data_IF_885249108639
#
_entry.id   IF_885249108639
#
_cell.length_a   1.000
_cell.length_b   1.000
_cell.length_c   1.000
_cell.angle_alpha   90.00
_cell.angle_beta   90.00
_cell.angle_gamma   90.00
#
_symmetry.space_group_name_H-M   'P 1'
#
loop_
_entity.id
_entity.type
_entity.pdbx_description
1 polymer ?
#
# COMPACT_ATOMS: atom_id res chain seq x y z
N UNK A 1 -30.77 21.84 52.85
CA UNK A 1 -30.20 22.73 51.48
C UNK A 1 -30.41 21.19 50.32
N UNK A 2 -30.81 20.87 49.75
CA UNK A 2 -31.29 19.77 48.80
C UNK A 2 -31.67 20.34 47.35
N UNK A 3 -31.03 19.16 46.89
CA UNK A 3 -31.10 19.64 45.40
C UNK A 3 -30.84 20.59 44.58
N UNK A 4 -29.80 20.99 43.93
CA UNK A 4 -29.35 22.07 42.57
C UNK A 4 -29.25 20.59 41.43
N UNK A 5 -30.51 20.37 41.18
CA UNK A 5 -30.94 19.65 39.97
C UNK A 5 -31.62 19.74 38.70
N UNK A 6 -31.07 20.80 37.84
CA UNK A 6 -31.79 20.61 36.53
C UNK A 6 -33.19 21.10 35.81
N UNK A 7 -33.19 22.07 35.70
CA UNK A 7 -33.78 22.93 34.62
C UNK A 7 -33.29 22.70 33.55
N UNK A 8 -32.66 21.56 33.00
CA UNK A 8 -33.02 21.30 31.35
C UNK A 8 -34.13 22.49 30.72
N UNK A 9 -34.02 23.07 29.66
CA UNK A 9 -34.74 23.80 29.30
C UNK A 9 -35.84 22.84 28.12
N UNK A 10 -37.10 22.82 28.31
CA UNK A 10 -37.46 21.85 27.44
C UNK A 10 -37.22 21.86 25.89
N UNK A 11 -36.88 22.99 25.61
CA UNK A 11 -36.31 23.14 24.12
C UNK A 11 -35.01 22.82 24.02
N UNK A 12 -33.88 22.38 25.27
CA UNK A 12 -32.68 21.67 25.09
C UNK A 12 -32.86 20.45 24.91
N UNK A 13 -34.08 19.84 25.72
CA UNK A 13 -34.78 18.17 25.75
C UNK A 13 -35.08 17.83 24.36
N UNK A 14 -35.52 18.87 23.62
CA UNK A 14 -36.28 18.73 22.36
C UNK A 14 -35.47 18.85 21.74
N UNK A 15 -34.09 19.57 21.55
CA UNK A 15 -33.23 19.94 20.42
C UNK A 15 -32.32 18.18 20.57
N UNK A 16 -32.12 18.14 21.89
CA UNK A 16 -30.90 16.95 21.98
C UNK A 16 -32.42 15.70 21.40
N UNK A 17 -33.57 15.68 22.08
CA UNK A 17 -33.87 14.00 21.29
C UNK A 17 -34.07 14.29 19.63
N UNK A 18 -34.17 15.28 19.02
CA UNK A 18 -34.50 15.18 17.32
C UNK A 18 -32.82 15.20 16.75
N UNK A 19 -31.88 16.10 16.95
CA UNK A 19 -31.02 16.34 16.73
C UNK A 19 -29.58 15.50 16.94
N UNK A 20 -29.35 15.58 18.75
CA UNK A 20 -28.66 14.48 18.87
C UNK A 20 -28.37 13.21 19.26
N UNK A 21 -29.37 12.70 19.49
CA UNK A 21 -30.06 10.81 20.27
C UNK A 21 -29.64 10.84 18.63
N UNK A 22 -29.98 10.51 17.46
CA UNK A 22 -29.90 9.70 16.14
C UNK A 22 -28.39 9.70 15.96
N UNK A 23 -27.58 10.60 16.05
CA UNK A 23 -26.13 10.66 15.77
C UNK A 23 -25.68 9.89 16.88
N UNK A 24 -25.95 9.61 18.27
CA UNK A 24 -25.43 9.05 19.31
C UNK A 24 -25.38 7.63 19.01
N UNK A 25 -26.70 7.52 18.64
CA UNK A 25 -27.44 6.15 18.06
C UNK A 25 -26.17 5.61 16.99
N UNK A 26 -26.28 6.25 16.07
CA UNK A 26 -25.21 5.79 14.93
C UNK A 26 -23.71 5.56 15.28
N UNK A 27 -23.80 7.04 15.79
CA UNK A 27 -22.07 6.46 16.61
C UNK A 27 -21.93 5.21 17.85
N UNK A 28 -22.69 5.10 18.44
CA UNK A 28 -23.22 4.10 19.27
C UNK A 28 -22.71 2.40 18.66
N UNK A 29 -23.74 2.47 17.67
CA UNK A 29 -23.80 1.47 16.39
C UNK A 29 -22.81 1.31 15.79
N UNK A 30 -22.16 2.32 14.97
CA UNK A 30 -20.52 2.42 14.90
C UNK A 30 -19.55 1.88 15.60
N UNK A 31 -20.02 2.14 16.37
CA UNK A 31 -18.46 1.95 17.61
C UNK A 31 -18.61 0.56 17.89
N UNK A 32 -19.73 -0.19 18.45
CA UNK A 32 -19.97 -1.68 18.34
C UNK A 32 -19.79 -2.63 17.32
N UNK A 33 -19.94 -2.28 16.44
CA UNK A 33 -19.55 -2.63 15.31
C UNK A 33 -18.32 -2.64 14.28
N UNK A 34 -17.37 -1.90 14.82
CA UNK A 34 -15.97 -1.37 14.90
C UNK A 34 -15.09 -2.52 15.86
N UNK A 35 -15.81 -2.21 17.05
CA UNK A 35 -15.21 -3.23 18.42
C UNK A 35 -15.47 -4.50 17.83
N UNK A 36 -16.35 -5.30 17.12
CA UNK A 36 -16.60 -5.83 16.80
C UNK A 36 -15.27 -6.93 15.78
N UNK A 37 -14.91 -6.34 14.93
CA UNK A 37 -14.22 -6.09 13.88
C UNK A 37 -13.10 -6.41 14.27
N UNK A 38 -12.71 -5.25 15.26
CA UNK A 38 -11.10 -5.18 15.43
C UNK A 38 -10.76 -6.30 16.76
N UNK A 39 -11.94 -6.73 17.25
CA UNK A 39 -11.99 -8.76 17.90
C UNK A 39 -11.20 -9.60 17.55
N UNK A 40 -11.94 -9.74 15.90
CA UNK A 40 -12.18 -10.70 15.25
C UNK A 40 -10.70 -10.70 14.23
N UNK A 41 -10.12 -9.42 14.02
CA UNK A 41 -8.76 -9.22 13.40
C UNK A 41 -7.46 -9.36 14.38
N UNK A 42 -7.90 -8.97 15.26
CA UNK A 42 -7.20 -9.08 16.95
C UNK A 42 -6.57 -10.86 17.14
N UNK A 43 -7.49 -11.71 16.96
CA UNK A 43 -8.11 -13.11 17.14
C UNK A 43 -6.22 -13.46 15.45
N UNK A 44 -6.65 -13.22 14.69
CA UNK A 44 -6.29 -13.63 13.39
C UNK A 44 -4.63 -13.19 13.32
N UNK A 45 -4.34 -12.00 13.89
CA UNK A 45 -2.74 -11.31 14.32
C UNK A 45 -1.95 -11.73 15.38
N UNK A 46 -2.66 -12.35 16.04
CA UNK A 46 -1.98 -13.23 17.27
C UNK A 46 -2.26 -14.50 17.13
N UNK A 47 -2.24 -14.53 15.91
CA UNK A 47 -1.77 -16.41 15.38
C UNK A 47 -0.65 -16.73 15.16
N UNK A 48 0.24 -17.70 15.51
CA UNK A 48 1.80 -18.36 15.29
C UNK A 48 1.93 -17.97 13.81
N UNK A 49 1.42 -18.44 13.33
CA UNK A 49 1.29 -18.74 11.83
C UNK A 49 0.99 -17.27 10.96
N UNK A 50 0.47 -16.33 11.75
CA UNK A 50 0.37 -15.07 11.43
C UNK A 50 2.18 -14.51 11.38
N UNK A 51 2.17 -14.28 12.46
CA UNK A 51 3.58 -13.95 12.98
C UNK A 51 4.99 -14.36 12.17
N UNK A 52 4.90 -15.67 11.87
CA UNK A 52 6.06 -16.45 11.14
C UNK A 52 5.91 -16.02 9.46
N UNK A 53 4.74 -15.71 8.88
CA UNK A 53 4.10 -15.69 7.64
C UNK A 53 4.87 -14.00 7.45
N UNK A 54 4.48 -13.09 8.63
CA UNK A 54 5.10 -11.75 8.43
C UNK A 54 6.54 -11.77 8.16
N UNK A 55 7.09 -12.40 9.11
CA UNK A 55 8.42 -12.29 9.70
C UNK A 55 9.46 -13.03 8.47
N UNK A 56 8.68 -13.98 7.51
CA UNK A 56 9.56 -14.65 6.16
C UNK A 56 9.23 -13.52 5.42
N UNK A 57 7.77 -12.69 5.39
CA UNK A 57 7.87 -11.28 4.50
C UNK A 57 8.55 -10.36 4.72
N UNK A 58 9.06 -9.87 6.18
CA UNK A 58 10.07 -8.56 6.26
C UNK A 58 11.86 -9.27 6.12
N UNK A 59 12.24 -10.54 6.52
CA UNK A 59 13.49 -11.11 5.50
C UNK A 59 13.70 -10.77 4.11
N UNK A 60 12.71 -11.08 3.68
CA UNK A 60 12.84 -11.05 2.16
C UNK A 60 13.15 -9.41 2.01
N UNK A 61 12.13 -8.85 2.49
CA UNK A 61 11.93 -7.13 2.14
C UNK A 61 12.92 -6.53 2.22
N UNK A 62 13.85 -6.84 3.45
CA UNK A 62 15.38 -6.61 3.79
C UNK A 62 16.36 -7.02 2.83
N UNK A 63 15.89 -8.00 1.77
CA UNK A 63 16.89 -8.41 0.80
C UNK A 63 18.20 -9.28 1.91
N UNK A 64 17.23 -10.12 3.19
CA UNK A 64 18.26 -11.37 3.86
C UNK A 64 18.04 -12.44 2.86
N UNK A 65 19.39 -13.22 2.45
CA UNK A 65 19.37 -14.82 2.59
C UNK A 65 18.54 -14.88 1.21
N UNK A 66 18.17 -14.17 0.33
CA UNK A 66 17.23 -13.90 -1.01
C UNK A 66 17.74 -14.67 -2.06
N UNK A 67 19.45 -15.48 -2.00
CA UNK A 67 20.13 -16.19 -3.16
C UNK A 67 19.93 -17.62 -2.86
N UNK A 68 19.04 -18.52 -1.90
CA UNK A 68 18.82 -19.40 -1.51
C UNK A 68 17.85 -20.22 -0.99
N UNK A 69 17.19 -21.18 -1.17
CA UNK A 69 16.06 -21.79 -0.29
C UNK A 69 15.93 -21.29 1.01
N UNK A 70 14.35 -20.75 1.04
CA UNK A 70 14.11 -20.46 2.62
C UNK A 70 13.40 -21.97 2.87
N UNK A 71 13.93 -21.70 4.25
CA UNK A 71 13.59 -22.90 5.08
C UNK A 71 12.09 -22.84 5.00
N UNK A 72 11.53 -21.85 5.66
CA UNK A 72 10.28 -20.95 5.70
C UNK A 72 8.82 -21.64 4.13
N UNK A 73 10.09 -21.34 3.58
CA UNK A 73 8.84 -22.09 2.11
C UNK A 73 8.93 -23.10 1.66
N UNK A 74 9.92 -23.55 2.20
CA UNK A 74 10.13 -25.42 1.85
C UNK A 74 9.28 -26.04 3.09
N UNK A 75 8.99 -25.68 4.13
CA UNK A 75 7.85 -26.33 5.20
C UNK A 75 6.58 -25.72 5.02
N UNK A 76 6.18 -24.87 4.40
CA UNK A 76 4.78 -23.88 3.59
C UNK A 76 4.98 -25.81 2.52
N UNK A 77 5.38 -25.67 1.99
CA UNK A 77 5.62 -26.70 0.69
C UNK A 77 5.45 -28.09 0.88
N UNK A 78 6.17 -28.95 2.36
CA UNK A 78 6.31 -29.92 2.65
C UNK A 78 4.71 -30.53 3.40
N UNK A 79 3.99 -29.11 4.13
CA UNK A 79 2.90 -29.40 4.56
C UNK A 79 1.77 -28.80 3.95
N UNK A 80 2.04 -28.97 2.64
CA UNK A 80 1.25 -28.92 1.83
C UNK A 80 -0.07 -27.62 2.37
N UNK A 81 0.42 -26.47 2.18
CA UNK A 81 -0.07 -25.27 2.75
C UNK A 81 -0.74 -24.85 1.34
N UNK A 82 -1.87 -23.52 1.81
CA UNK A 82 -2.45 -23.58 0.26
C UNK A 82 -1.29 -22.74 -0.24
N UNK A 83 -1.49 -23.14 -1.11
CA UNK A 83 -0.47 -23.09 -2.94
C UNK A 83 -0.04 -21.34 -2.89
N UNK A 84 -1.71 -20.09 -2.97
CA UNK A 84 -1.74 -19.04 -2.80
C UNK A 84 -0.20 -18.25 -2.18
N UNK A 85 -0.01 -19.41 -0.58
CA UNK A 85 0.90 -18.24 0.21
C UNK A 85 2.10 -19.05 -0.21
N UNK A 86 2.25 -20.05 -0.62
CA UNK A 86 3.76 -20.27 -1.08
C UNK A 86 4.16 -19.79 -2.55
N UNK A 87 3.04 -19.39 -3.24
CA UNK A 87 3.42 -18.93 -4.38
C UNK A 87 3.68 -17.54 -4.27
N UNK A 88 2.98 -16.45 -3.30
CA UNK A 88 3.17 -15.34 -2.72
C UNK A 88 4.58 -15.33 -2.47
N UNK A 89 5.05 -16.14 -1.43
CA UNK A 89 6.00 -16.22 -1.12
C UNK A 89 7.42 -15.65 -1.81
N UNK A 90 7.12 -16.98 -2.79
CA UNK A 90 8.32 -17.04 -3.83
C UNK A 90 8.28 -15.81 -4.48
N UNK A 91 7.15 -15.36 -5.19
CA UNK A 91 6.82 -13.68 -5.63
C UNK A 91 7.84 -13.11 -4.95
N UNK A 92 7.53 -12.99 -3.68
CA UNK A 92 8.11 -11.83 -2.64
C UNK A 92 9.76 -11.92 -2.81
N UNK A 93 9.93 -13.25 -2.63
CA UNK A 93 11.35 -13.42 -2.95
C UNK A 93 12.09 -12.77 -3.45
N UNK A 94 11.36 -13.57 -5.14
CA UNK A 94 11.62 -12.91 -6.60
C UNK A 94 11.69 -11.35 -6.10
N UNK A 95 10.98 -10.71 -6.23
CA UNK A 95 10.93 -9.26 -6.39
C UNK A 95 11.63 -8.58 -5.24
N UNK A 96 12.61 -9.28 -4.14
CA UNK A 96 13.23 -8.74 -3.41
C UNK A 96 14.57 -8.98 -4.00
N UNK A 97 14.63 -10.13 -4.55
CA UNK A 97 15.97 -10.86 -5.36
C UNK A 97 16.14 -10.19 -6.46
N UNK A 98 15.33 -9.24 -6.75
CA UNK A 98 15.36 -8.78 -8.71
C UNK A 98 15.58 -10.14 -9.64
N UNK A 99 14.66 -11.17 -9.61
CA UNK A 99 14.83 -11.84 -9.80
C UNK A 99 15.53 -13.24 -8.98
N UNK A 100 15.13 -14.50 -9.54
CA UNK A 100 15.64 -15.60 -8.98
C UNK A 100 16.75 -16.65 -9.56
N UNK A 101 17.85 -16.88 -8.86
CA UNK A 101 18.85 -17.45 -10.01
C UNK A 101 18.50 -18.95 -10.02
N UNK A 102 18.25 -19.32 -11.56
CA UNK A 102 18.07 -20.40 -12.21
C UNK A 102 17.70 -21.33 -11.47
N UNK A 103 19.36 -21.48 -10.56
CA UNK A 103 18.95 -23.25 -9.89
C UNK A 103 17.63 -23.30 -8.80
N UNK A 104 17.46 -21.66 -8.17
CA UNK A 104 16.80 -21.70 -6.82
C UNK A 104 15.35 -21.41 -8.19
N UNK A 105 15.35 -21.00 -8.56
CA UNK A 105 14.07 -20.61 -9.53
C UNK A 105 13.75 -22.08 -9.82
N UNK A 106 14.34 -22.99 -10.33
CA UNK A 106 14.02 -24.52 -10.78
C UNK A 106 13.71 -25.78 -9.68
N UNK A 107 14.38 -25.17 -8.73
CA UNK A 107 14.39 -25.75 -7.50
C UNK A 107 12.76 -25.30 -6.77
N UNK A 108 12.28 -24.37 -6.63
CA UNK A 108 11.01 -24.53 -6.50
C UNK A 108 9.73 -24.85 -7.57
N UNK A 109 10.12 -24.87 -8.32
CA UNK A 109 9.19 -25.48 -9.97
C UNK A 109 9.00 -26.66 -9.47
N UNK A 110 10.33 -27.49 -8.74
CA UNK A 110 10.08 -29.06 -8.72
C UNK A 110 9.86 -29.12 -7.95
N UNK A 111 9.38 -28.04 -6.38
CA UNK A 111 9.36 -28.59 -5.44
C UNK A 111 7.88 -28.79 -4.71
N UNK A 112 7.33 -27.66 -5.81
CA UNK A 112 5.87 -27.33 -5.66
C UNK A 112 5.13 -28.35 -6.86
N UNK A 113 6.02 -28.35 -7.73
CA UNK A 113 4.96 -29.05 -8.53
C UNK A 113 4.89 -31.05 -8.15
N UNK A 114 5.93 -31.12 -7.17
CA UNK A 114 5.82 -32.42 -6.61
C UNK A 114 4.75 -32.75 -5.48
N UNK A 115 4.38 -31.70 -4.78
CA UNK A 115 3.41 -31.69 -3.99
C UNK A 115 2.08 -31.12 -4.41
N UNK A 116 2.05 -30.26 -5.27
CA UNK A 116 0.79 -29.94 -5.87
C UNK A 116 0.15 -30.08 -7.26
N UNK A 117 0.92 -30.73 -7.66
CA UNK A 117 0.94 -30.92 -9.05
C UNK A 117 1.67 -30.64 -10.15
N UNK A 118 1.89 -31.12 -11.44
CA UNK A 118 2.25 -30.53 -12.77
C UNK A 118 1.65 -29.42 -13.23
N UNK A 119 0.43 -29.31 -12.95
CA UNK A 119 -0.96 -28.13 -13.31
C UNK A 119 -0.08 -26.56 -12.72
N UNK A 120 0.64 -26.80 -12.05
CA UNK A 120 1.41 -25.42 -11.43
C UNK A 120 2.15 -24.94 -12.27
N UNK A 121 2.29 -25.85 -12.92
CA UNK A 121 3.54 -25.18 -14.02
C UNK A 121 3.06 -23.92 -14.96
N UNK A 122 1.46 -24.23 -15.00
CA UNK A 122 0.98 -23.29 -15.76
C UNK A 122 0.90 -21.78 -14.82
N UNK A 123 0.85 -22.28 -13.77
CA UNK A 123 0.50 -20.99 -12.62
C UNK A 123 2.18 -20.17 -12.46
N UNK A 124 3.55 -20.92 -12.74
CA UNK A 124 4.30 -19.95 -12.84
C UNK A 124 4.64 -19.59 -14.38
N UNK A 125 4.41 -20.42 -15.36
CA UNK A 125 4.20 -19.62 -16.69
C UNK A 125 3.42 -18.02 -16.44
N UNK A 126 2.47 -18.20 -16.00
CA UNK A 126 1.53 -17.00 -15.61
C UNK A 126 2.03 -15.55 -15.05
N UNK A 127 2.70 -16.42 -13.78
CA UNK A 127 3.45 -15.51 -12.97
C UNK A 127 4.74 -14.94 -13.78
N UNK A 128 5.72 -15.76 -14.40
CA UNK A 128 6.61 -15.35 -15.31
C UNK A 128 6.08 -14.36 -16.50
N UNK A 129 4.92 -14.55 -17.20
CA UNK A 129 4.00 -13.56 -18.30
C UNK A 129 4.19 -12.33 -17.63
N UNK A 130 3.71 -12.38 -16.12
CA UNK A 130 3.36 -11.50 -15.74
C UNK A 130 4.68 -10.61 -15.14
N UNK A 131 5.41 -11.20 -15.06
CA UNK A 131 7.14 -10.61 -14.63
C UNK A 131 6.91 -10.80 -13.04
N UNK A 132 6.00 -11.13 -12.49
CA UNK A 132 6.62 -11.82 -10.69
C UNK A 132 7.47 -12.72 -10.62
N UNK A 133 7.43 -13.27 -11.21
CA UNK A 133 8.83 -14.58 -11.52
C UNK A 133 9.67 -14.42 -12.76
N UNK A 134 11.15 -14.45 -12.53
CA UNK A 134 11.62 -14.65 -13.57
C UNK A 134 13.52 -14.92 -12.75
N UNK A 135 13.72 -14.91 -14.20
CA UNK A 135 15.64 -14.78 -13.67
C UNK A 135 16.23 -14.17 -13.12
N UNK A 136 17.19 -14.06 -11.94
CA UNK A 136 17.84 -12.81 -11.40
C UNK A 136 18.12 -12.32 -12.61
N UNK A 137 18.70 -10.35 -12.71
CA UNK A 137 18.71 -9.93 -13.57
C UNK A 137 20.44 -9.71 -12.95
N UNK A 138 21.03 -9.16 -13.59
CA UNK A 138 22.19 -8.59 -13.47
C UNK A 138 22.42 -7.02 -11.94
N UNK A 139 21.24 -6.03 -12.45
CA UNK A 139 21.17 -5.07 -11.63
C UNK A 139 20.15 -5.94 -10.40
N UNK A 140 20.58 -5.02 -9.15
CA UNK A 140 20.16 -5.49 -7.89
C UNK A 140 19.17 -4.26 -7.67
N UNK A 141 18.34 -3.72 -8.43
CA UNK A 141 17.24 -3.15 -8.36
C UNK A 141 16.72 -2.76 -6.96
N UNK A 142 15.82 -3.75 -7.06
CA UNK A 142 15.21 -3.15 -5.30
C UNK A 142 16.09 -3.19 -3.86
N UNK A 143 17.00 -3.80 -4.07
CA UNK A 143 17.85 -3.54 -2.74
C UNK A 143 18.65 -1.85 -3.15
N UNK A 144 18.46 -1.41 -4.62
CA UNK A 144 19.04 -0.11 -4.47
C UNK A 144 18.26 0.69 -4.11
N UNK A 145 16.95 0.48 -4.40
CA UNK A 145 15.99 1.31 -5.03
C UNK A 145 15.63 1.54 -3.10
N UNK A 146 15.71 0.25 -2.43
CA UNK A 146 15.08 0.09 -0.55
C UNK A 146 16.08 1.12 0.48
N UNK A 147 17.09 1.30 -0.29
CA UNK A 147 18.56 1.66 0.43
C UNK A 147 18.02 3.47 -0.24
N UNK A 148 18.22 3.59 -1.35
CA UNK A 148 17.98 5.04 -1.40
C UNK A 148 16.77 5.90 -0.98
N UNK A 149 15.70 5.11 -1.24
CA UNK A 149 14.37 5.88 -1.13
C UNK A 149 13.67 5.71 0.74
N UNK A 150 13.96 4.75 0.79
CA UNK A 150 14.00 4.32 2.79
C UNK A 150 12.90 3.38 2.51
N UNK A 151 12.23 2.75 2.32
CA UNK A 151 11.67 1.56 1.68
C UNK A 151 11.07 0.72 2.98
N UNK A 152 12.13 0.24 3.94
CA UNK A 152 12.30 -0.29 5.36
C UNK A 152 12.79 0.61 6.43
N UNK A 153 11.81 0.53 7.12
CA UNK A 153 12.25 1.30 8.56
C UNK A 153 12.28 0.45 9.53
N UNK A 154 13.36 0.01 11.08
CA UNK A 154 12.94 -0.98 11.60
C UNK A 154 12.51 0.12 12.93
N UNK A 155 12.36 1.38 13.09
CA UNK A 155 11.91 2.20 14.37
C UNK A 155 10.73 2.83 14.04
N UNK A 156 9.70 2.01 13.67
CA UNK A 156 8.68 2.90 13.03
C UNK A 156 7.66 3.08 14.29
N UNK A 157 7.10 4.28 14.36
CA UNK A 157 6.07 4.69 15.34
C UNK A 157 4.56 4.68 14.14
N UNK A 158 3.71 3.99 15.21
CA UNK A 158 1.92 3.60 14.48
C UNK A 158 1.25 4.54 15.35
N UNK A 159 1.47 5.02 16.18
CA UNK A 159 0.29 6.09 17.11
C UNK A 159 0.02 7.50 16.77
N UNK A 160 1.48 8.21 16.54
CA UNK A 160 1.91 9.29 15.88
C UNK A 160 2.25 9.26 15.00
N UNK A 161 2.39 8.56 13.43
CA UNK A 161 3.47 8.09 12.14
C UNK A 161 3.64 9.75 12.01
N UNK A 162 4.68 9.56 11.53
CA UNK A 162 6.20 10.67 10.53
C UNK A 162 6.11 10.17 9.25
N UNK A 163 6.05 9.31 8.90
CA UNK A 163 6.37 8.53 7.98
C UNK A 163 5.32 7.86 6.94
N UNK A 164 5.12 7.19 5.53
CA UNK A 164 4.14 6.55 5.45
C UNK A 164 4.23 5.10 4.83
N UNK A 165 4.98 4.71 5.87
CA UNK A 165 5.85 3.16 6.17
C UNK A 165 4.80 2.68 7.06
N UNK A 166 4.34 3.40 8.16
CA UNK A 166 3.13 3.48 9.45
C UNK A 166 2.23 2.03 8.94
N UNK A 167 1.96 2.78 7.45
CA UNK A 167 0.53 1.22 6.87
C UNK A 167 0.95 -0.16 6.70
N UNK A 168 2.30 -0.72 6.92
CA UNK A 168 2.93 -1.59 6.49
C UNK A 168 3.95 -2.22 8.37
N UNK A 169 3.90 -1.06 9.14
CA UNK A 169 4.44 -1.05 10.01
C UNK A 169 6.37 -0.73 10.62
N UNK A 170 6.48 -1.35 8.85
CA UNK A 170 8.28 -1.13 8.74
C UNK A 170 8.70 -0.66 7.08
N UNK A 171 7.53 -0.85 5.90
CA UNK A 171 8.11 -0.51 4.35
C UNK A 171 7.46 0.64 4.17
N UNK A 172 7.58 1.56 3.64
CA UNK A 172 6.93 2.52 3.01
C UNK A 172 6.66 2.39 1.67
N UNK A 173 5.32 1.82 0.65
CA UNK A 173 4.89 1.51 -0.43
C UNK A 173 5.90 2.45 -1.12
N UNK A 174 6.33 1.69 -2.31
CA UNK A 174 7.18 2.16 -3.58
C UNK A 174 6.24 3.65 -4.36
N UNK A 175 5.23 2.98 -4.64
CA UNK A 175 4.51 3.67 -5.08
C UNK A 175 4.00 5.28 -4.31
N UNK A 176 3.45 5.24 -3.13
CA UNK A 176 3.12 6.70 -2.52
C UNK A 176 4.46 7.25 -1.99
N UNK A 177 5.66 6.40 -2.42
CA UNK A 177 7.08 7.06 -1.50
C UNK A 177 7.68 7.77 -2.94
N UNK A 178 7.50 7.42 -4.28
CA UNK A 178 7.52 8.35 -5.36
C UNK A 178 6.60 9.28 -5.48
N UNK A 179 5.14 9.32 -4.99
CA UNK A 179 4.65 9.99 -5.16
C UNK A 179 5.05 11.59 -4.36
N UNK A 180 5.30 10.82 -2.95
CA UNK A 180 5.87 11.90 -2.15
C UNK A 180 7.09 12.42 -2.07
N UNK A 181 7.64 12.03 -2.86
CA UNK A 181 9.58 12.54 -3.69
C UNK A 181 9.39 13.78 -4.60
N UNK A 182 7.88 13.11 -5.52
CA UNK A 182 7.90 14.18 -6.77
C UNK A 182 7.13 15.27 -5.83
N UNK A 183 6.47 15.19 -4.93
CA UNK A 183 6.52 16.66 -4.22
C UNK A 183 6.83 17.85 -3.83
N UNK A 184 8.44 17.38 -3.61
CA UNK A 184 9.64 18.35 -3.21
C UNK A 184 9.77 19.51 -4.30
N UNK A 185 10.25 20.23 -3.92
CA UNK A 185 10.59 21.69 -5.05
C UNK A 185 11.17 20.80 -6.02
N UNK A 186 11.80 20.40 -5.77
CA UNK A 186 12.94 18.97 -7.22
C UNK A 186 11.98 18.52 -8.29
N UNK A 187 11.34 17.71 -7.51
CA UNK A 187 10.32 16.59 -8.02
C UNK A 187 11.25 15.41 -8.91
N UNK A 188 10.63 14.99 -9.78
CA UNK A 188 11.19 13.73 -10.62
C UNK A 188 12.55 14.33 -10.82
N UNK A 189 13.22 15.38 -10.59
CA UNK A 189 14.71 15.25 -11.08
C UNK A 189 15.62 15.26 -9.98
N UNK A 190 15.02 14.45 -8.38
CA UNK A 190 15.89 14.01 -7.72
C UNK A 190 15.86 12.64 -7.94
N UNK A 191 14.79 12.19 -8.58
CA UNK A 191 14.63 10.38 -8.55
C UNK A 191 15.15 10.00 -9.73
N UNK A 192 15.73 10.88 -10.91
CA UNK A 192 16.56 10.17 -12.22
C UNK A 192 17.23 9.25 -12.26
N UNK A 193 18.01 9.21 -10.53
CA UNK A 193 19.01 8.56 -10.86
C UNK A 193 18.47 6.93 -9.96
N UNK A 194 17.25 6.76 -9.60
CA UNK A 194 16.47 5.77 -8.81
C UNK A 194 15.34 5.04 -10.22
N UNK A 195 14.86 6.03 -10.96
CA UNK A 195 13.81 6.01 -11.61
C UNK A 195 14.57 5.09 -12.71
N UNK A 196 15.68 4.57 -13.01
CA UNK A 196 16.74 3.74 -13.72
C UNK A 196 16.52 2.34 -13.59
N UNK A 197 16.33 2.41 -12.07
CA UNK A 197 15.83 0.99 -11.65
C UNK A 197 14.50 0.31 -11.53
N UNK A 198 13.49 1.36 -12.17
CA UNK A 198 12.57 1.09 -11.73
C UNK A 198 11.93 0.36 -13.31
N UNK A 199 10.73 -0.43 -13.38
CA UNK A 199 10.72 -0.67 -14.84
C UNK A 199 9.77 0.07 -15.48
N UNK A 200 9.75 -0.11 -16.66
CA UNK A 200 9.13 0.67 -17.62
C UNK A 200 9.77 2.29 -18.34
N UNK A 201 9.16 2.87 -19.30
CA UNK A 201 9.78 4.39 -19.41
C UNK A 201 9.43 5.42 -18.75
N UNK A 202 10.28 6.31 -18.00
CA UNK A 202 9.41 7.55 -17.29
C UNK A 202 9.76 8.64 -17.57
N UNK A 203 8.70 9.63 -18.32
CA UNK A 203 8.37 10.92 -18.14
C UNK A 203 7.55 11.90 -17.94
N UNK A 204 7.44 13.28 -18.47
CA UNK A 204 7.50 14.30 -17.56
C UNK A 204 6.90 15.35 -18.86
N UNK A 205 5.17 15.59 -19.44
CA UNK A 205 4.29 16.15 -19.93
C UNK A 205 3.87 16.85 -19.34
N UNK A 206 3.64 18.23 -20.15
CA UNK A 206 3.43 19.57 -20.10
C UNK A 206 2.33 19.89 -21.19
N UNK A 207 1.27 19.72 -20.48
CA UNK A 207 0.05 20.49 -21.20
C UNK A 207 -0.31 21.79 -21.42
N UNK A 208 -0.11 22.60 -22.30
CA UNK A 208 0.26 24.01 -22.24
C UNK A 208 -1.69 24.15 -22.36
N UNK A 209 -1.69 25.84 -21.48
CA UNK A 209 -3.02 25.64 -20.62
C UNK A 209 -3.74 25.94 -22.93
N UNK A 210 -4.54 25.73 -23.33
CA UNK A 210 -5.29 26.56 -23.86
C UNK A 210 -5.78 27.86 -23.65
N UNK A 211 -5.60 28.69 -23.99
CA UNK A 211 -6.49 29.83 -23.38
C UNK A 211 -7.94 30.03 -24.49
N UNK A 212 -8.75 29.61 -24.07
CA UNK A 212 -9.88 30.05 -24.28
C UNK A 212 -11.13 28.73 -24.26
N UNK A 213 -10.95 27.83 -23.58
CA UNK A 213 -11.84 26.47 -23.24
C UNK A 213 -12.07 26.30 -22.23
N UNK A 214 -11.72 27.30 -20.72
CA UNK A 214 -12.05 27.46 -19.38
C UNK A 214 -12.69 28.57 -18.97
N UNK A 215 -14.37 27.75 -18.71
CA UNK A 215 -15.05 28.83 -18.09
C UNK A 215 -14.96 29.19 -16.70
N UNK A 216 -13.63 29.46 -16.53
CA UNK A 216 -13.47 30.46 -15.11
C UNK A 216 -13.69 32.01 -15.83
N UNK A 217 -14.15 32.52 -15.22
CA UNK A 217 -15.07 33.92 -14.76
C UNK A 217 -13.05 35.10 -15.21
N UNK A 218 -13.11 35.41 -16.11
CA UNK A 218 -11.76 35.89 -16.67
C UNK A 218 -12.19 37.64 -15.47
N UNK A 219 -12.60 37.64 -14.63
CA UNK A 219 -12.86 39.02 -14.05
C UNK A 219 -12.62 38.89 -12.60
N UNK A 220 -12.21 37.65 -11.74
CA UNK A 220 -11.87 37.67 -10.34
C UNK A 220 -10.02 37.30 -10.64
N UNK A 221 -9.85 38.70 -10.45
CA UNK A 221 -8.27 39.14 -9.88
C UNK A 221 -7.83 38.25 -8.16
N UNK A 222 -7.83 37.65 -8.65
CA UNK A 222 -7.27 36.58 -6.91
C UNK A 222 -5.87 37.14 -6.51
N UNK A 223 -5.72 37.61 -5.98
CA UNK A 223 -4.72 38.48 -5.45
C UNK A 223 -3.79 37.16 -4.95
N UNK A 224 -2.29 37.86 -5.65
CA UNK A 224 -1.66 36.84 -5.71
C UNK A 224 -1.02 35.89 -4.12
N UNK A 225 -1.40 36.70 -2.95
CA UNK A 225 -1.49 36.32 -1.67
C UNK A 225 -2.80 34.74 -1.23
N UNK A 226 -3.44 35.06 -2.50
CA UNK A 226 -4.74 33.83 -1.99
C UNK A 226 -4.40 32.97 -2.76
N UNK A 227 -3.19 32.85 -3.79
CA UNK A 227 -3.38 31.13 -4.25
C UNK A 227 -2.37 30.70 -3.40
N UNK A 228 -1.46 30.75 -2.31
CA UNK A 228 -0.77 30.41 -1.62
C UNK A 228 -1.46 29.17 -0.35
N UNK A 229 -2.71 29.24 -0.40
CA UNK A 229 -3.41 28.81 0.43
C UNK A 229 -4.66 27.88 -0.01
N UNK A 230 -4.72 27.78 -1.47
CA UNK A 230 -5.53 26.91 -1.93
C UNK A 230 -4.37 25.84 -2.15
N UNK A 231 -4.71 23.97 -1.59
CA UNK A 231 -3.97 23.28 -2.15
C UNK A 231 -4.18 22.67 -3.46
N UNK A 232 -2.79 22.25 -3.63
CA UNK A 232 -2.40 21.79 -5.06
C UNK A 232 -3.90 20.38 -5.34
N UNK A 233 -4.16 20.36 -6.21
CA UNK A 233 -5.20 18.96 -6.23
C UNK A 233 -4.23 17.95 -7.31
N UNK A 234 -3.90 16.84 -7.06
CA UNK A 234 -3.18 16.02 -7.64
C UNK A 234 -3.45 14.42 -7.90
N UNK A 235 -4.25 14.02 -9.16
CA UNK A 235 -4.48 13.20 -9.76
C UNK A 235 -3.47 12.09 -9.77
N UNK A 236 -3.55 10.96 -8.55
CA UNK A 236 -2.69 9.91 -8.66
C UNK A 236 -3.56 9.05 -9.21
N UNK A 237 -3.30 8.38 -10.51
CA UNK A 237 -3.76 7.16 -11.26
C UNK A 237 -3.15 5.48 -11.20
N UNK A 238 -3.73 4.87 -10.39
CA UNK A 238 -2.94 3.54 -9.99
C UNK A 238 -3.69 2.45 -11.66
N UNK A 239 -2.74 2.07 -12.34
CA UNK A 239 -2.97 1.27 -13.63
C UNK A 239 -2.31 -0.19 -13.47
N UNK A 240 -3.70 -1.11 -13.24
CA UNK A 240 -3.34 -2.30 -12.69
C UNK A 240 -3.94 -3.01 -11.33
N UNK A 241 -3.77 -1.62 -10.67
CA UNK A 241 -4.58 -1.72 -9.12
C UNK A 241 -3.90 -1.38 -7.83
N UNK A 242 -4.70 -0.82 -7.05
CA UNK A 242 -4.09 0.45 -5.99
C UNK A 242 -5.05 -0.76 -4.63
N UNK A 243 -3.82 -0.58 -3.88
CA UNK A 243 -4.37 -1.21 -2.08
C UNK A 243 -4.75 -0.26 -1.33
N UNK A 244 -5.73 -0.62 -0.41
CA UNK A 244 -5.85 0.16 0.78
C UNK A 244 -4.43 0.78 1.37
N UNK A 245 -3.80 0.33 1.79
CA UNK A 245 -2.20 0.51 2.15
C UNK A 245 -1.93 1.80 1.58
N UNK A 246 -1.87 1.73 0.52
CA UNK A 246 -1.31 3.13 -0.68
C UNK A 246 -2.17 3.92 -0.32
N UNK A 247 -3.52 3.80 -0.43
CA UNK A 247 -4.51 4.74 -0.32
C UNK A 247 -4.39 5.51 0.90
N UNK A 248 -4.17 4.44 2.16
CA UNK A 248 -4.05 5.37 3.65
C UNK A 248 -2.74 6.32 3.31
N UNK A 249 -1.74 5.65 2.84
CA UNK A 249 -0.53 6.33 2.42
C UNK A 249 -0.40 7.53 2.10
N UNK A 250 -1.60 7.46 0.77
CA UNK A 250 -1.68 9.16 0.05
C UNK A 250 -2.40 9.72 0.98
N UNK A 251 -3.47 9.01 1.71
CA UNK A 251 -4.14 10.35 2.68
C UNK A 251 -3.37 11.01 3.45
N UNK A 252 -2.48 10.09 4.09
CA UNK A 252 -1.50 10.82 5.35
C UNK A 252 -0.09 11.68 4.68
N UNK A 253 0.02 11.26 3.32
CA UNK A 253 0.74 12.45 2.47
C UNK A 253 -0.18 13.97 2.55
N UNK A 254 -1.49 13.97 2.55
CA UNK A 254 -2.60 15.18 1.76
C UNK A 254 -2.56 15.77 3.48
N UNK A 255 -2.59 14.92 4.74
CA UNK A 255 -2.59 15.81 5.87
C UNK A 255 -1.70 16.15 6.47
N UNK A 256 -0.33 15.99 6.06
CA UNK A 256 0.76 16.87 6.11
C UNK A 256 1.03 18.43 5.64
N UNK A 257 0.71 19.48 6.59
CA UNK A 257 0.52 20.97 6.13
C UNK A 257 1.65 20.76 4.98
N UNK A 258 2.48 20.77 5.28
CA UNK A 258 3.96 21.04 4.18
C UNK A 258 3.37 20.56 2.85
N UNK A 259 3.52 19.52 2.66
CA UNK A 259 2.47 19.19 1.44
C UNK A 259 1.68 20.19 0.08
N UNK A 260 0.50 20.88 1.08
CA UNK A 260 -0.35 21.67 0.91
C UNK A 260 -0.74 21.11 -0.69
N UNK A 261 -1.39 19.65 -0.79
CA UNK A 261 -2.10 19.24 -1.55
C UNK A 261 -3.25 18.15 -1.31
N UNK A 262 -4.14 17.82 -2.18
CA UNK A 262 -5.38 17.50 -2.12
C UNK A 262 -5.32 15.74 -3.33
N UNK A 263 -5.45 15.11 -2.76
CA UNK A 263 -5.05 13.46 -4.00
C UNK A 263 -6.36 13.04 -4.10
N UNK A 264 -6.51 13.28 -5.46
CA UNK A 264 -7.64 12.31 -5.83
C UNK A 264 -6.90 10.89 -6.48
N UNK A 265 -7.56 9.81 -6.44
CA UNK A 265 -6.73 8.49 -6.18
C UNK A 265 -8.01 7.77 -7.28
N UNK A 266 -7.39 7.60 -8.75
CA UNK A 266 -8.10 7.00 -9.66
C UNK A 266 -7.27 5.53 -9.49
N UNK A 267 -8.15 3.98 -9.69
CA UNK A 267 -7.73 2.96 -10.10
C UNK A 267 -8.40 2.25 -10.71
N UNK A 268 -7.41 1.33 -11.58
CA UNK A 268 -8.48 0.20 -12.22
C UNK A 268 -9.09 -0.85 -11.90
N UNK A 269 -8.84 -0.84 -10.06
CA UNK A 269 -9.33 -1.93 -9.91
C UNK A 269 -8.87 -1.63 -7.85
N UNK A 270 -9.40 -1.89 -6.45
CA UNK A 270 -8.84 -2.26 -5.57
C UNK A 270 -8.59 -3.47 -5.64
N UNK A 271 -7.36 -3.97 -5.05
CA UNK A 271 -6.33 -4.90 -4.93
C UNK A 271 -6.35 -5.16 -3.88
N UNK A 272 -5.63 -6.60 -3.56
CA UNK A 272 -4.69 -6.96 -2.34
C UNK A 272 -4.08 -7.99 -2.62
N UNK A 273 -3.18 -8.71 -2.07
CA UNK A 273 -2.44 -9.65 -2.42
C UNK A 273 -2.80 -11.43 -2.42
N UNK A 274 -4.22 -11.33 -2.20
CA UNK A 274 -4.68 -12.49 -2.50
C UNK A 274 -5.52 -12.67 -4.14
N UNK A 275 -6.50 -11.24 -3.88
CA UNK A 275 -6.92 -11.25 -5.13
C UNK A 275 -6.43 -10.78 -6.61
N UNK A 276 -5.28 -10.38 -5.66
CA UNK A 276 -4.39 -10.05 -7.14
C UNK A 276 -3.51 -11.55 -7.99
N UNK A 277 -3.04 -11.90 -6.77
CA UNK A 277 -2.98 -13.10 -7.06
C UNK A 277 -3.70 -14.47 -7.92
N UNK A 278 -4.90 -14.23 -7.24
CA UNK A 278 -5.56 -15.44 -7.80
C UNK A 278 -6.01 -14.81 -9.51
N UNK A 279 -6.24 -13.53 -9.57
CA UNK A 279 -6.51 -13.28 -11.11
C UNK A 279 -5.20 -13.57 -11.93
N UNK A 280 -3.93 -13.86 -11.49
CA UNK A 280 -2.80 -14.64 -12.72
C UNK A 280 -2.83 -16.13 -11.79
N UNK A 281 -3.40 -16.60 -11.08
CA UNK A 281 -3.25 -18.36 -11.12
C UNK A 281 -4.38 -19.07 -11.22
N UNK A 282 -5.34 -17.95 -11.75
CA UNK A 282 -6.85 -18.96 -12.42
C UNK A 282 -6.27 -19.08 -14.02
N UNK A 283 -6.85 -20.30 -14.12
CA UNK A 283 -6.96 -20.93 -15.88
C UNK A 283 -8.04 -20.62 -16.18
#
# INVERSE_FOLDING_TARGET
MHATSQDKTVQEIKSFVENVLPQLMAQKKSTSEHTTIAGLIHEQVNNTTFSDDLAAEQEFMVCADIDKPSAYIEDKIASKADLRNVMRLICLQCAAGSGLKDKLLNHYKREVAQVYGLEVLLTFSNLEMAGLLHPQTDSRAYAVLRKTLHLTVEDNVEVDPKDISYVHSFYAPLTARLVELSLKPLGWQTLKSQINNLHGPTFEDFQAQLIGIGGRNAGSTVSEGSLLHVPRVVLVCFVGGCTFAEIAALRFLADQEDNNVEFLIATTKIINKNTFLDSLMST
#
